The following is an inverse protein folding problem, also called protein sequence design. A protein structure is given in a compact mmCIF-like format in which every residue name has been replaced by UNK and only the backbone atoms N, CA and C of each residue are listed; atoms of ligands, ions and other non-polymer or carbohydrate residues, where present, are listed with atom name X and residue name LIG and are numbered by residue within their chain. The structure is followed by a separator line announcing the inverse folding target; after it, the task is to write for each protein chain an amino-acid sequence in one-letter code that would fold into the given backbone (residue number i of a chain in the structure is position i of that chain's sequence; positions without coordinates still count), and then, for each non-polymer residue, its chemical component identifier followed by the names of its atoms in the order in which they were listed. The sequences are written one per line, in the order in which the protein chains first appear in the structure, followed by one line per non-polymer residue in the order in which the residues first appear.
data_IF_697806722148
#
_entry.id   IF_697806722148
#
_cell.length_a   1.000
_cell.length_b   1.000
_cell.length_c   1.000
_cell.angle_alpha   90.00
_cell.angle_beta   90.00
_cell.angle_gamma   90.00
#
_symmetry.space_group_name_H-M   'P 1'
#
loop_
_entity.id
_entity.type
_entity.pdbx_description
1 polymer ?
#
# COMPACT_ATOMS: atom_id res chain seq x y z
N UNK A 1 20.03 -4.49 -23.21
CA UNK A 1 21.59 -3.47 -23.31
C UNK A 1 21.33 -1.68 -23.11
N UNK A 2 22.08 -1.22 -22.22
CA UNK A 2 22.73 0.00 -22.25
C UNK A 2 23.01 0.31 -24.06
N UNK A 3 22.55 1.21 -24.65
CA UNK A 3 22.61 1.28 -25.96
C UNK A 3 23.54 2.99 -25.71
N UNK A 4 22.67 4.12 -25.20
CA UNK A 4 22.70 5.20 -25.27
C UNK A 4 22.94 6.31 -23.99
N UNK A 5 24.03 6.69 -23.25
CA UNK A 5 24.34 7.40 -21.81
C UNK A 5 24.27 8.97 -22.29
N UNK A 6 23.85 9.67 -21.77
CA UNK A 6 24.05 11.03 -21.85
C UNK A 6 24.18 11.56 -20.46
N UNK A 7 25.34 12.48 -20.06
CA UNK A 7 25.36 13.06 -18.51
C UNK A 7 25.95 14.37 -19.09
N UNK A 8 25.23 15.08 -18.14
CA UNK A 8 25.46 16.80 -17.69
C UNK A 8 25.85 17.12 -16.71
N UNK A 9 26.31 17.87 -16.32
CA UNK A 9 27.46 18.55 -15.10
C UNK A 9 27.91 17.35 -14.27
N UNK A 10 28.05 16.18 -14.57
CA UNK A 10 28.96 15.33 -13.40
C UNK A 10 30.36 15.79 -13.33
N UNK A 11 30.50 15.89 -12.38
CA UNK A 11 32.00 16.44 -11.89
C UNK A 11 32.72 17.49 -12.75
N UNK A 12 33.70 16.49 -13.39
CA UNK A 12 34.46 17.56 -14.61
C UNK A 12 33.81 17.45 -15.83
N UNK A 13 32.50 16.43 -15.85
CA UNK A 13 31.73 15.99 -17.56
C UNK A 13 31.20 17.76 -17.25
N UNK A 14 30.91 18.41 -18.46
CA UNK A 14 30.22 19.29 -18.59
C UNK A 14 28.80 18.65 -19.35
N UNK A 15 29.14 17.92 -20.64
CA UNK A 15 27.76 17.52 -21.30
C UNK A 15 29.01 16.57 -21.92
N UNK A 16 28.45 15.05 -22.03
CA UNK A 16 28.64 13.60 -22.48
C UNK A 16 27.84 12.64 -23.50
N UNK A 17 27.99 12.44 -24.34
CA UNK A 17 26.52 11.40 -25.13
C UNK A 17 27.91 10.60 -25.71
N UNK A 18 27.62 9.34 -25.36
CA UNK A 18 28.12 7.77 -25.40
C UNK A 18 27.16 7.05 -25.90
N UNK A 19 27.28 6.46 -26.99
CA UNK A 19 26.41 4.81 -27.75
C UNK A 19 27.50 4.25 -27.84
N UNK A 20 26.90 3.27 -27.08
CA UNK A 20 27.42 2.34 -26.81
C UNK A 20 26.64 0.88 -27.95
N UNK A 21 27.72 0.23 -28.77
CA UNK A 21 27.33 -0.96 -29.48
C UNK A 21 27.15 -2.29 -29.02
N UNK A 22 26.70 -2.75 -29.49
CA UNK A 22 26.81 -4.69 -28.97
C UNK A 22 28.45 -5.19 -28.86
N UNK A 23 28.92 -5.97 -28.36
CA UNK A 23 29.96 -6.48 -28.02
C UNK A 23 31.11 -5.79 -26.72
N UNK A 24 32.48 -5.31 -27.24
CA UNK A 24 33.25 -4.91 -26.26
C UNK A 24 33.24 -3.39 -26.17
N UNK A 25 33.24 -2.73 -25.38
CA UNK A 25 33.11 -1.27 -25.32
C UNK A 25 34.40 -1.09 -24.65
N UNK A 26 35.66 -0.57 -24.56
CA UNK A 26 36.82 0.20 -23.60
C UNK A 26 36.62 1.38 -23.84
N UNK A 27 36.82 2.05 -22.17
CA UNK A 27 37.13 3.35 -21.59
C UNK A 27 39.13 3.69 -21.39
N UNK A 28 39.30 4.19 -22.15
CA UNK A 28 40.68 4.29 -22.14
C UNK A 28 40.80 5.92 -21.37
N UNK A 29 41.88 5.95 -20.37
CA UNK A 29 42.37 7.59 -20.48
C UNK A 29 42.75 7.82 -18.96
N UNK A 30 43.40 8.74 -18.81
CA UNK A 30 44.40 9.37 -17.65
C UNK A 30 43.19 8.99 -16.31
N UNK A 31 44.12 8.95 -15.34
CA UNK A 31 43.59 8.72 -13.90
C UNK A 31 43.28 10.06 -13.65
N UNK A 32 41.68 10.35 -13.41
CA UNK A 32 40.90 11.54 -13.24
C UNK A 32 40.28 12.30 -14.30
N UNK A 33 40.90 11.79 -15.50
CA UNK A 33 40.38 11.71 -16.74
C UNK A 33 38.33 11.70 -17.10
N UNK A 34 37.87 11.35 -16.06
CA UNK A 34 36.19 11.16 -15.79
C UNK A 34 35.95 9.92 -16.27
N UNK A 35 37.16 9.14 -16.36
CA UNK A 35 36.50 7.48 -16.44
C UNK A 35 35.61 6.72 -14.80
N UNK A 36 35.86 6.97 -14.06
CA UNK A 36 35.07 6.81 -12.86
C UNK A 36 33.77 7.92 -12.70
N UNK A 37 33.79 8.67 -13.35
CA UNK A 37 32.80 9.27 -13.25
C UNK A 37 31.26 8.89 -14.43
N UNK A 38 31.84 8.00 -15.29
CA UNK A 38 30.95 7.62 -16.32
C UNK A 38 30.42 6.53 -15.69
N UNK A 39 31.65 5.53 -14.62
CA UNK A 39 30.59 4.47 -14.08
C UNK A 39 29.91 5.24 -12.74
N UNK A 40 30.09 6.04 -12.26
CA UNK A 40 29.03 7.04 -11.26
C UNK A 40 27.92 7.19 -11.99
N UNK A 41 27.53 7.94 -13.33
CA UNK A 41 26.90 8.17 -13.88
C UNK A 41 26.02 6.62 -14.21
N UNK A 42 26.41 5.65 -14.26
CA UNK A 42 25.58 4.63 -14.89
C UNK A 42 25.23 4.15 -13.30
N UNK A 43 26.07 4.04 -12.07
CA UNK A 43 25.50 3.83 -11.15
C UNK A 43 24.17 4.77 -10.56
N UNK A 44 24.05 5.72 -10.88
CA UNK A 44 23.45 6.76 -10.48
C UNK A 44 21.52 6.21 -11.62
N UNK A 45 21.81 5.56 -12.78
CA UNK A 45 20.89 5.03 -13.64
C UNK A 45 20.58 3.62 -12.56
N UNK A 46 20.96 2.73 -12.14
CA UNK A 46 21.24 1.67 -11.29
C UNK A 46 20.38 1.52 -10.31
N UNK A 47 19.94 2.80 -9.97
CA UNK A 47 19.37 2.95 -8.38
C UNK A 47 20.43 3.10 -6.91
N UNK A 48 21.57 3.21 -7.40
CA UNK A 48 22.69 4.15 -5.85
C UNK A 48 22.43 5.39 -5.80
N UNK A 49 22.49 5.68 -4.91
CA UNK A 49 22.74 6.67 -4.01
C UNK A 49 22.91 7.98 -4.57
N UNK A 50 22.88 9.09 -4.31
CA UNK A 50 23.09 10.27 -5.78
C UNK A 50 23.71 11.01 -4.46
N UNK A 51 24.97 11.49 -4.44
CA UNK A 51 25.77 12.66 -3.63
C UNK A 51 25.31 14.26 -4.42
N UNK A 52 25.24 15.41 -3.45
CA UNK A 52 24.78 16.31 -4.31
C UNK A 52 27.18 16.85 -4.63
N UNK A 53 27.84 16.75 -3.93
CA UNK A 53 28.58 16.30 -4.28
C UNK A 53 29.80 16.36 -5.46
N UNK A 54 28.60 15.16 -6.27
CA UNK A 54 29.12 14.83 -7.79
C UNK A 54 28.47 16.21 -8.69
N UNK A 55 27.85 17.20 -8.08
CA UNK A 55 27.75 17.83 -9.20
C UNK A 55 28.59 19.01 -9.63
N UNK A 56 28.84 19.12 -11.04
CA UNK A 56 29.54 20.20 -11.44
C UNK A 56 29.90 21.44 -10.88
N UNK A 57 31.15 22.11 -10.41
CA UNK A 57 30.48 23.43 -9.67
C UNK A 57 30.65 24.18 -10.27
N UNK A 58 29.30 25.47 -10.14
CA UNK A 58 28.83 25.94 -11.00
C UNK A 58 27.37 25.58 -11.58
N UNK A 59 27.10 24.47 -11.78
CA UNK A 59 25.59 23.81 -11.89
C UNK A 59 24.78 23.68 -10.70
N UNK A 60 23.67 23.72 -11.47
CA UNK A 60 22.78 23.64 -10.12
C UNK A 60 22.24 22.28 -10.02
N UNK A 61 22.39 21.25 -10.75
CA UNK A 61 22.19 19.35 -11.04
C UNK A 61 22.69 19.45 -11.70
N UNK A 62 22.95 18.43 -11.53
CA UNK A 62 23.24 16.97 -12.75
C UNK A 62 21.80 16.12 -13.08
N UNK A 63 22.78 15.84 -14.37
CA UNK A 63 21.57 15.07 -15.38
C UNK A 63 21.87 13.57 -15.68
N UNK A 64 21.62 12.89 -16.00
CA UNK A 64 22.23 11.67 -16.47
C UNK A 64 21.06 10.85 -17.13
N UNK A 65 21.00 9.85 -18.13
CA UNK A 65 19.85 9.82 -19.09
C UNK A 65 20.87 8.49 -20.01
N UNK A 66 19.84 7.47 -19.84
CA UNK A 66 20.33 6.13 -20.51
C UNK A 66 19.37 5.57 -20.89
N UNK A 67 19.42 4.72 -22.71
CA UNK A 67 18.70 4.59 -22.95
C UNK A 67 18.80 3.02 -23.32
N UNK A 68 17.82 2.38 -22.15
CA UNK A 68 17.95 0.43 -22.06
C UNK A 68 16.87 -0.18 -22.69
N UNK A 69 17.66 -1.01 -23.80
CA UNK A 69 16.95 -2.27 -24.47
C UNK A 69 17.22 -3.33 -23.72
N UNK A 70 15.47 -4.00 -23.66
CA UNK A 70 15.14 -5.07 -22.57
C UNK A 70 15.32 -6.36 -23.57
N UNK A 71 15.59 -7.59 -22.93
CA UNK A 71 15.44 -8.60 -23.72
C UNK A 71 14.38 -9.11 -24.56
N UNK A 72 13.32 -8.57 -24.40
CA UNK A 72 12.14 -8.56 -24.99
C UNK A 72 12.09 -7.70 -26.28
N UNK A 73 13.19 -6.39 -26.26
CA UNK A 73 13.15 -5.90 -27.11
C UNK A 73 12.14 -4.32 -27.12
N UNK A 74 11.70 -4.30 -25.69
CA UNK A 74 11.25 -3.00 -25.45
C UNK A 74 12.41 -2.21 -24.87
N UNK A 75 12.15 -0.75 -25.52
CA UNK A 75 13.29 0.37 -25.19
C UNK A 75 12.72 1.37 -23.59
N UNK A 76 13.35 1.57 -22.62
CA UNK A 76 13.03 2.47 -22.00
C UNK A 76 14.03 3.57 -22.00
N UNK A 77 13.51 4.87 -21.72
CA UNK A 77 14.48 5.87 -21.80
C UNK A 77 14.71 6.59 -20.22
N UNK A 78 15.52 5.85 -19.52
CA UNK A 78 15.83 6.59 -18.09
C UNK A 78 16.50 7.52 -17.91
N UNK A 79 16.03 8.17 -16.68
CA UNK A 79 16.89 9.56 -16.34
C UNK A 79 16.83 9.53 -14.58
N UNK A 80 18.21 10.33 -14.01
CA UNK A 80 18.50 10.09 -12.66
C UNK A 80 18.90 11.74 -12.80
N UNK A 81 18.19 12.84 -12.08
CA UNK A 81 18.16 14.69 -11.65
C UNK A 81 18.89 14.63 -10.51
N UNK A 82 19.58 15.06 -10.50
CA UNK A 82 20.23 15.15 -9.00
C UNK A 82 20.50 16.74 -8.82
N UNK A 83 19.51 17.67 -8.02
CA UNK A 83 19.68 19.12 -7.42
C UNK A 83 20.70 18.94 -6.81
N UNK A 84 21.32 20.36 -6.74
CA UNK A 84 22.04 20.64 -5.60
C UNK A 84 21.67 20.85 -4.17
N UNK A 85 20.37 21.36 -4.27
CA UNK A 85 19.36 21.78 -3.34
C UNK A 85 18.08 20.44 -3.75
N UNK A 86 18.03 19.74 -2.13
CA UNK A 86 16.31 18.72 -2.96
C UNK A 86 16.55 17.37 -2.59
N UNK A 87 15.85 16.73 -3.16
CA UNK A 87 15.63 15.35 -3.39
C UNK A 87 16.03 15.23 -4.89
N UNK A 88 17.12 14.23 -5.03
CA UNK A 88 17.12 13.26 -6.22
C UNK A 88 15.53 12.77 -6.96
N UNK A 89 15.45 13.17 -8.35
CA UNK A 89 14.31 12.58 -8.98
C UNK A 89 14.65 11.63 -9.90
N UNK A 90 13.73 10.56 -9.98
CA UNK A 90 14.28 9.23 -11.17
C UNK A 90 12.73 9.93 -12.36
N UNK A 91 13.20 9.72 -13.69
CA UNK A 91 11.95 9.50 -14.81
C UNK A 91 12.48 8.40 -15.35
N UNK A 92 11.08 7.78 -15.72
CA UNK A 92 11.31 6.24 -16.56
C UNK A 92 9.89 7.04 -17.99
N UNK A 93 10.49 7.08 -19.02
CA UNK A 93 9.96 7.65 -20.11
C UNK A 93 9.04 8.79 -20.16
N UNK A 94 10.13 9.32 -20.25
CA UNK A 94 9.86 11.18 -19.11
C UNK A 94 8.84 11.25 -18.19
N UNK A 95 8.67 10.00 -17.51
CA UNK A 95 7.45 9.98 -16.34
C UNK A 95 8.18 10.23 -15.17
N UNK A 96 7.81 10.95 -13.76
CA UNK A 96 8.31 10.47 -12.85
C UNK A 96 8.06 9.50 -12.29
N UNK A 97 9.30 8.35 -11.64
CA UNK A 97 9.55 7.73 -11.07
C UNK A 97 10.14 7.25 -9.75
N UNK A 98 10.07 6.40 -9.21
CA UNK A 98 10.41 6.50 -7.76
C UNK A 98 11.98 5.87 -8.30
N UNK A 99 13.19 5.79 -7.31
CA UNK A 99 14.15 5.48 -7.63
C UNK A 99 14.13 3.55 -7.73
N UNK A 100 13.58 3.10 -6.74
CA UNK A 100 13.08 1.58 -6.88
C UNK A 100 12.69 1.36 -8.11
N UNK A 101 12.14 1.41 -8.79
CA UNK A 101 11.15 1.11 -10.18
C UNK A 101 12.35 1.29 -11.50
N UNK A 102 13.23 2.74 -11.19
CA UNK A 102 14.61 2.91 -12.08
C UNK A 102 15.19 1.52 -11.54
N UNK A 103 15.64 1.50 -10.63
CA UNK A 103 16.70 0.05 -10.07
C UNK A 103 15.96 -1.55 -10.95
N UNK A 104 14.76 -1.17 -10.31
CA UNK A 104 13.85 -2.95 -11.38
C UNK A 104 14.16 -3.12 -12.66
N UNK A 105 14.03 -2.19 -13.33
CA UNK A 105 14.43 -1.92 -14.50
C UNK A 105 15.45 -1.79 -15.41
N UNK A 106 16.62 -1.21 -14.35
CA UNK A 106 17.77 -1.28 -14.83
C UNK A 106 18.70 -2.63 -14.54
N UNK A 107 18.66 -3.34 -13.20
CA UNK A 107 18.88 -4.27 -12.93
C UNK A 107 18.50 -5.56 -13.96
N UNK A 108 17.64 -5.91 -14.41
CA UNK A 108 17.65 -6.73 -15.88
C UNK A 108 18.28 -6.24 -16.93
N UNK A 109 18.66 -5.32 -17.02
CA UNK A 109 19.84 -4.67 -18.55
C UNK A 109 21.24 -4.38 -18.06
N UNK A 110 21.60 -3.83 -17.01
CA UNK A 110 22.93 -3.93 -16.42
C UNK A 110 23.32 -4.47 -14.93
N UNK A 111 24.44 -4.79 -15.20
CA UNK A 111 25.33 -5.18 -14.44
C UNK A 111 26.72 -4.53 -14.21
N UNK A 112 26.82 -3.99 -12.53
CA UNK A 112 28.06 -3.13 -12.82
C UNK A 112 28.78 -4.01 -11.48
N UNK A 113 30.42 -4.12 -11.75
CA UNK A 113 31.14 -4.87 -11.14
C UNK A 113 32.18 -3.14 -11.48
N UNK A 114 32.70 -3.03 -9.93
CA UNK A 114 33.70 -2.38 -9.18
C UNK A 114 34.01 -1.81 -7.55
N UNK A 115 34.65 -0.91 -7.44
CA UNK A 115 34.95 -0.64 -6.03
C UNK A 115 33.24 0.33 -5.37
N UNK A 116 32.69 0.66 -6.72
CA UNK A 116 31.17 1.14 -6.15
C UNK A 116 30.04 0.41 -6.19
N UNK A 117 30.62 -0.92 -6.70
CA UNK A 117 29.00 -1.87 -7.21
C UNK A 117 29.00 -2.59 -6.11
N UNK A 118 28.16 -2.24 -4.50
CA UNK A 118 27.95 -2.63 -3.77
C UNK A 118 26.61 -3.82 -3.38
N UNK A 119 25.92 -4.03 -4.71
CA UNK A 119 25.24 -4.57 -5.11
C UNK A 119 24.87 -6.23 -6.02
N UNK A 120 25.93 -6.59 -6.81
CA UNK A 120 25.61 -7.69 -7.55
C UNK A 120 26.10 -8.93 -6.53
N UNK A 121 27.14 -9.42 -7.02
CA UNK A 121 27.33 -11.12 -6.70
C UNK A 121 27.76 -11.12 -5.42
N UNK A 122 27.85 -9.70 -4.31
CA UNK A 122 28.69 -9.76 -3.29
C UNK A 122 27.36 -10.19 -1.86
N UNK A 123 25.95 -10.10 -2.12
CA UNK A 123 24.97 -10.35 -2.01
C UNK A 123 24.94 -12.37 -1.79
N UNK A 124 24.62 -12.73 -0.52
CA UNK A 124 24.16 -14.27 -0.34
C UNK A 124 23.37 -14.25 -1.30
N UNK A 125 22.36 -14.00 -1.52
CA UNK A 125 20.95 -13.72 -2.80
C UNK A 125 21.55 -14.42 -4.43
N UNK A 126 22.35 -13.52 -4.49
CA UNK A 126 22.91 -13.36 -6.04
C UNK A 126 23.96 -14.54 -6.11
N UNK A 127 24.94 -15.08 -4.83
CA UNK A 127 26.03 -15.84 -4.77
C UNK A 127 24.90 -17.25 -4.78
N UNK A 128 23.68 -17.44 -4.25
CA UNK A 128 22.68 -18.67 -4.13
C UNK A 128 22.48 -18.47 -5.64
N UNK A 129 21.86 -17.30 -6.12
CA UNK A 129 21.07 -17.42 -7.11
C UNK A 129 22.08 -18.44 -8.43
N UNK A 130 23.86 -17.95 -8.82
CA UNK A 130 24.39 -17.96 -9.54
C UNK A 130 24.43 -19.30 -9.37
N UNK A 131 24.83 -19.89 -7.91
CA UNK A 131 24.78 -21.68 -7.85
C UNK A 131 23.66 -22.70 -8.64
N UNK A 132 22.43 -21.85 -7.93
CA UNK A 132 21.25 -22.55 -9.04
C UNK A 132 21.11 -22.20 -10.32
N UNK A 133 21.69 -20.80 -10.76
CA UNK A 133 21.74 -21.02 -12.62
C UNK A 133 23.03 -21.94 -13.29
N UNK A 134 23.89 -22.28 -12.42
CA UNK A 134 24.80 -22.89 -12.98
C UNK A 134 24.90 -24.01 -13.00
N UNK A 135 24.25 -25.10 -12.08
CA UNK A 135 23.65 -26.47 -12.05
C UNK A 135 22.03 -26.65 -12.15
N UNK A 136 21.31 -25.78 -13.01
CA UNK A 136 19.79 -25.43 -12.64
C UNK A 136 19.01 -26.58 -11.93
N UNK A 137 19.45 -25.86 -10.81
CA UNK A 137 18.54 -26.38 -9.55
C UNK A 137 17.22 -25.56 -9.46
N UNK A 138 16.08 -26.77 -9.57
CA UNK A 138 14.94 -25.91 -9.70
C UNK A 138 14.16 -25.78 -8.37
N UNK A 139 14.11 -24.71 -8.16
CA UNK A 139 13.53 -24.11 -6.51
C UNK A 139 12.18 -23.75 -6.86
N UNK A 140 11.70 -24.15 -7.40
CA UNK A 140 10.04 -23.89 -7.74
C UNK A 140 8.87 -24.23 -6.69
N UNK A 141 8.98 -25.75 -6.28
CA UNK A 141 8.29 -26.51 -5.27
C UNK A 141 8.98 -25.87 -4.05
N UNK A 142 10.42 -25.54 -4.05
CA UNK A 142 10.47 -25.18 -2.81
C UNK A 142 9.52 -23.60 -2.27
N UNK A 143 10.34 -22.92 -3.48
CA UNK A 143 9.03 -21.38 -3.33
C UNK A 143 7.63 -21.27 -3.37
N UNK A 144 6.73 -22.58 -4.02
CA UNK A 144 5.42 -22.73 -3.84
C UNK A 144 5.21 -23.45 -2.03
N UNK A 145 5.88 -23.79 -1.70
CA UNK A 145 5.76 -24.35 0.00
C UNK A 145 5.78 -23.48 0.43
N UNK A 146 6.51 -22.60 0.69
CA UNK A 146 7.22 -21.64 1.65
C UNK A 146 6.06 -20.27 1.20
N UNK A 147 5.99 -20.42 0.21
CA UNK A 147 4.61 -19.38 -0.08
C UNK A 147 3.52 -19.81 0.45
N UNK A 148 2.53 -20.78 0.12
CA UNK A 148 1.66 -21.96 1.43
C UNK A 148 1.60 -21.68 2.24
N UNK A 149 2.79 -21.73 2.83
CA UNK A 149 3.06 -22.02 4.57
C UNK A 149 3.09 -20.23 4.95
N UNK A 150 3.84 -19.45 4.05
CA UNK A 150 3.49 -18.11 4.59
C UNK A 150 1.68 -17.56 4.89
N UNK A 151 1.11 -18.25 3.55
CA UNK A 151 -0.59 -18.09 3.48
C UNK A 151 -1.18 -18.39 4.64
N UNK A 152 -0.46 -19.82 5.00
CA UNK A 152 -1.41 -20.37 6.21
C UNK A 152 -1.05 -19.39 7.65
N UNK A 153 -0.14 -19.27 7.60
CA UNK A 153 0.15 -18.63 9.07
C UNK A 153 -0.09 -17.12 9.06
N UNK A 154 -0.25 -16.60 7.95
CA UNK A 154 -0.67 -15.31 8.17
C UNK A 154 -2.22 -14.94 8.44
N UNK A 155 -2.93 -16.35 7.57
CA UNK A 155 -4.04 -16.79 8.08
C UNK A 155 -4.53 -17.11 9.25
N UNK A 156 -3.63 -17.77 10.11
CA UNK A 156 -3.82 -18.21 11.07
C UNK A 156 -3.58 -16.86 12.12
N UNK A 157 -2.47 -15.83 11.77
CA UNK A 157 -2.22 -14.58 12.40
C UNK A 157 -3.81 -13.88 12.38
N UNK A 158 -4.10 -13.72 11.09
CA UNK A 158 -5.52 -13.11 11.03
C UNK A 158 -7.03 -13.42 11.89
N UNK A 159 -6.91 -14.77 11.59
CA UNK A 159 -8.14 -15.57 13.15
C UNK A 159 -8.20 -14.88 14.63
N UNK A 160 -6.87 -13.76 14.96
CA UNK A 160 -7.16 -13.13 16.03
C UNK A 160 -6.47 -13.91 17.01
N UNK A 161 -5.82 -12.54 18.20
CA UNK A 161 -5.07 -13.00 19.38
C UNK A 161 -5.29 -14.49 20.31
N UNK A 162 -5.37 -14.10 21.21
CA UNK A 162 -5.13 -15.49 22.37
C UNK A 162 -7.16 -15.44 22.66
N UNK A 163 -7.44 -17.02 23.01
CA UNK A 163 -8.84 -17.17 23.45
C UNK A 163 -9.58 -15.82 23.90
N UNK A 164 -9.04 -15.23 25.16
CA UNK A 164 -9.68 -14.02 25.51
C UNK A 164 -10.10 -12.84 24.55
N UNK A 165 -9.20 -12.48 23.88
CA UNK A 165 -9.39 -11.59 23.03
C UNK A 165 -10.31 -12.10 21.47
N UNK A 166 -10.93 -13.44 21.40
CA UNK A 166 -11.31 -13.64 20.88
C UNK A 166 -12.78 -13.72 20.94
N UNK A 167 -12.77 -13.99 22.19
CA UNK A 167 -14.32 -14.39 22.93
C UNK A 167 -14.56 -12.58 23.16
N UNK A 168 -13.54 -12.15 23.50
CA UNK A 168 -14.31 -10.76 23.89
C UNK A 168 -14.59 -9.83 22.38
N UNK A 169 -14.02 -10.15 21.33
CA UNK A 169 -14.12 -9.54 19.67
C UNK A 169 -15.38 -10.51 19.92
N UNK A 170 -16.10 -11.61 20.03
CA UNK A 170 -17.32 -12.14 19.53
C UNK A 170 -18.68 -11.29 20.34
N UNK A 171 -17.99 -11.47 21.72
CA UNK A 171 -19.26 -10.79 22.50
C UNK A 171 -19.48 -9.69 22.01
N UNK A 172 -18.58 -8.77 21.70
CA UNK A 172 -18.73 -7.27 21.15
C UNK A 172 -19.22 -7.15 19.60
N UNK A 173 -18.99 -8.26 18.52
CA UNK A 173 -19.37 -8.32 17.54
C UNK A 173 -20.84 -8.81 17.45
N UNK A 174 -21.40 -10.15 18.41
CA UNK A 174 -22.68 -10.31 18.81
C UNK A 174 -23.72 -9.38 19.10
N UNK A 175 -23.27 -8.09 20.05
CA UNK A 175 -23.50 -7.29 20.14
C UNK A 175 -24.19 -5.84 19.46
N UNK A 176 -23.04 -5.99 18.82
CA UNK A 176 -23.35 -4.98 17.33
C UNK A 176 -24.30 -5.87 16.36
N UNK A 177 -24.40 -6.41 15.90
CA UNK A 177 -25.39 -7.71 15.15
C UNK A 177 -26.94 -7.72 15.95
N UNK A 178 -26.58 -7.66 17.65
CA UNK A 178 -28.39 -7.76 17.80
C UNK A 178 -28.99 -6.52 17.96
N UNK A 179 -27.94 -5.17 17.99
CA UNK A 179 -28.59 -3.86 18.29
C UNK A 179 -28.66 -3.91 16.61
N UNK A 180 -28.24 -4.00 15.84
CA UNK A 180 -29.20 -3.82 14.47
C UNK A 180 -29.87 -4.64 13.68
N UNK A 181 -30.03 -5.86 14.26
CA UNK A 181 -31.32 -6.33 14.35
C UNK A 181 -32.32 -6.21 14.52
N UNK A 182 -32.70 -5.87 15.48
CA UNK A 182 -33.61 -5.15 16.64
C UNK A 182 -33.87 -3.65 16.19
N UNK A 183 -32.93 -2.95 15.53
CA UNK A 183 -33.52 -1.93 14.81
C UNK A 183 -34.53 -2.05 13.74
N UNK A 184 -34.55 -3.21 12.31
CA UNK A 184 -35.23 -3.52 11.28
C UNK A 184 -35.10 -2.23 10.57
N UNK A 185 -33.79 -2.26 10.01
CA UNK A 185 -33.93 -1.85 9.02
C UNK A 185 -34.24 -1.85 7.74
N UNK A 186 -35.06 -1.93 7.57
CA UNK A 186 -35.41 -2.86 6.39
C UNK A 186 -35.28 -2.11 4.76
N UNK A 187 -36.09 -0.57 5.48
CA UNK A 187 -36.37 0.34 4.05
C UNK A 187 -34.80 1.29 4.25
N UNK A 188 -34.00 1.29 2.80
CA UNK A 188 -33.23 2.30 2.96
C UNK A 188 -33.62 3.82 2.96
N UNK A 189 -35.29 4.06 2.68
CA UNK A 189 -34.93 5.68 2.48
C UNK A 189 -36.01 6.12 3.95
N UNK A 190 -36.27 4.99 4.96
CA UNK A 190 -36.88 5.15 6.35
C UNK A 190 -36.49 6.43 6.93
N UNK A 191 -35.42 6.77 7.04
CA UNK A 191 -35.11 8.07 7.71
C UNK A 191 -35.61 9.43 7.01
N UNK A 192 -35.54 9.57 5.55
CA UNK A 192 -35.91 10.56 4.58
C UNK A 192 -37.58 10.75 5.25
N UNK A 193 -38.46 9.57 4.87
CA UNK A 193 -40.16 9.43 5.23
C UNK A 193 -40.59 9.51 6.53
N UNK A 194 -39.65 9.58 7.45
CA UNK A 194 -39.62 9.45 9.21
C UNK A 194 -39.59 11.72 9.08
N UNK A 195 -38.78 11.62 8.58
CA UNK A 195 -38.62 13.54 8.70
C UNK A 195 -39.91 14.02 7.63
N UNK A 196 -39.86 13.70 6.06
CA UNK A 196 -41.42 13.94 6.03
C UNK A 196 -42.60 13.83 6.59
N UNK A 197 -42.79 12.54 7.34
CA UNK A 197 -44.21 12.16 8.05
C UNK A 197 -44.02 13.59 9.42
N UNK A 198 -42.80 13.46 10.07
CA UNK A 198 -42.81 14.19 11.35
C UNK A 198 -42.97 15.35 10.69
N UNK A 199 -42.59 16.25 10.26
CA UNK A 199 -42.94 17.59 9.74
C UNK A 199 -44.64 17.89 9.38
N UNK A 200 -45.12 16.74 8.33
CA UNK A 200 -46.66 16.91 8.36
C UNK A 200 -47.17 17.01 9.91
N UNK A 201 -47.07 15.68 10.29
CA UNK A 201 -47.89 15.59 11.76
C UNK A 201 -47.73 16.85 12.94
N UNK A 202 -46.60 17.75 12.72
CA UNK A 202 -45.97 18.75 13.75
C UNK A 202 -47.09 20.18 13.39
N UNK A 203 -46.56 19.86 12.03
CA UNK A 203 -47.50 21.16 11.10
C UNK A 203 -49.37 20.91 11.10
N UNK A 204 -49.78 19.75 11.45
CA UNK A 204 -51.04 19.68 11.98
C UNK A 204 -51.14 19.54 13.44
N UNK A 205 -50.41 19.40 14.45
CA UNK A 205 -50.76 19.25 15.48
C UNK A 205 -50.36 21.17 16.51
N UNK A 206 -49.38 22.11 15.20
CA UNK A 206 -48.71 23.37 15.55
C UNK A 206 -50.41 24.54 15.22
N UNK A 207 -51.48 23.40 14.13
CA UNK A 207 -52.08 24.23 13.91
C UNK A 207 -53.39 23.94 14.42
N UNK A 208 -53.70 22.79 15.24
CA UNK A 208 -54.81 22.19 16.39
C UNK A 208 -54.16 23.34 17.70
N UNK A 209 -52.96 23.62 18.15
CA UNK A 209 -52.43 23.96 19.05
C UNK A 209 -52.72 25.77 18.68
N UNK A 210 -52.97 25.75 17.91
CA UNK A 210 -52.81 27.78 17.19
C UNK A 210 -54.45 28.01 17.41
N UNK A 211 -55.29 27.09 17.13
CA UNK A 211 -56.66 27.06 17.00
C UNK A 211 -57.32 27.17 18.06
N UNK A 212 -56.82 25.69 18.86
CA UNK A 212 -57.30 25.84 20.16
C UNK A 212 -56.83 27.20 21.52
N UNK A 213 -55.77 28.16 20.92
CA UNK A 213 -55.28 29.11 21.52
C UNK A 213 -56.60 30.15 21.27
N UNK A 214 -56.83 30.15 19.81
CA UNK A 214 -57.38 31.49 19.51
C UNK A 214 -59.05 30.77 20.11
N UNK A 215 -59.48 29.81 19.87
CA UNK A 215 -60.48 29.72 20.63
C UNK A 215 -60.76 29.93 21.82
N UNK A 216 -59.96 29.60 22.75
CA UNK A 216 -59.68 29.64 24.13
C UNK A 216 -59.94 31.25 24.42
N UNK A 217 -59.02 32.18 23.65
CA UNK A 217 -59.17 34.03 23.62
C UNK A 217 -60.71 34.90 23.37
N UNK A 218 -61.34 33.35 23.09
CA UNK A 218 -62.54 34.11 22.00
C UNK A 218 -63.85 33.86 22.82
N UNK A 219 -63.83 32.23 23.69
CA UNK A 219 -64.93 31.97 24.13
C UNK A 219 -64.31 31.23 25.94
N UNK A 220 -63.40 31.25 26.15
CA UNK A 220 -63.17 31.09 27.60
C UNK A 220 -63.55 31.90 28.46
N UNK A 221 -63.50 32.01 29.94
CA UNK A 221 -64.09 32.81 30.84
C UNK A 221 -63.15 34.01 30.59
N UNK A 222 -63.51 35.11 30.57
CA UNK A 222 -63.13 37.01 30.48
C UNK A 222 -62.61 36.81 28.97
N UNK A 223 -63.07 35.69 27.82
CA UNK A 223 -62.78 35.95 26.50
C UNK A 223 -63.64 36.99 25.76
N UNK A 224 -63.34 37.26 24.74
CA UNK A 224 -63.80 38.03 23.45
C UNK A 224 -65.89 38.15 23.67
N UNK A 225 -66.57 37.04 23.85
CA UNK A 225 -67.76 36.71 23.78
C UNK A 225 -68.23 37.38 25.46
N UNK A 226 -67.33 36.85 26.08
CA UNK A 226 -68.17 37.63 27.84
C UNK A 226 -68.02 39.48 28.01
N UNK A 227 -66.99 40.00 27.10
CA UNK A 227 -66.19 41.29 27.36
C UNK A 227 -67.24 41.94 26.38
N UNK A 228 -67.78 41.15 25.05
CA UNK A 228 -68.92 41.73 24.58
C UNK A 228 -70.24 41.76 24.92
N UNK A 229 -70.67 40.36 25.59
CA UNK A 229 -71.77 40.59 26.76
C UNK A 229 -71.94 41.34 27.69
N UNK A 230 -70.99 41.58 28.99
CA UNK A 230 -70.18 43.03 29.33
C UNK A 230 -70.60 44.28 29.23
N UNK A 231 -70.47 44.86 28.15
CA UNK A 231 -70.48 45.73 26.76
C UNK A 231 -71.92 45.71 26.24
N UNK A 232 -72.23 45.28 26.31
CA UNK A 232 -74.30 45.07 25.89
C UNK A 232 -74.84 45.09 26.90
N UNK A 233 -74.53 44.59 28.25
CA UNK A 233 -75.40 44.66 29.57
C UNK A 233 -74.87 46.06 30.19
N UNK A 234 -73.76 46.82 29.90
CA UNK A 234 -73.17 48.10 30.45
C UNK A 234 -74.39 48.78 29.94
N UNK A 235 -74.69 48.90 28.85
CA UNK A 235 -75.37 50.14 27.88
C UNK A 235 -77.07 50.25 28.32
N UNK A 236 -76.79 48.61 28.76
CA UNK A 236 -79.02 48.60 29.17
C UNK A 236 -79.95 48.36 28.45
N UNK A 237 -80.70 48.92 28.45
CA UNK A 237 -81.89 49.43 27.92
C UNK A 237 -82.30 50.83 27.79
N UNK A 238 -81.10 51.43 26.94
CA UNK A 238 -81.44 53.07 26.98
C UNK A 238 -81.88 53.22 25.24
N UNK A 239 -83.21 53.50 24.90
CA UNK A 239 -83.80 53.60 23.76
C UNK A 239 -82.29 54.34 22.73
N UNK A 240 -81.88 55.33 23.22
CA UNK A 240 -81.09 55.92 22.70
C UNK A 240 -79.60 55.51 22.10
N UNK A 241 -79.06 54.54 22.90
CA UNK A 241 -78.19 53.53 22.84
C UNK A 241 -78.54 52.66 21.75
N UNK A 242 -79.14 51.96 21.37
CA UNK A 242 -80.29 50.64 20.83
C UNK A 242 -79.43 50.03 19.30
N UNK A 243 -78.80 51.00 18.70
CA UNK A 243 -78.14 51.03 17.57
C UNK A 243 -76.67 49.88 17.54
N UNK A 244 -76.11 50.70 19.02
CA UNK A 244 -75.06 50.41 19.47
C UNK A 244 -74.90 48.82 20.25
N UNK A 245 -75.93 48.94 20.73
CA UNK A 245 -76.50 46.78 21.44
C UNK A 245 -76.43 46.01 20.12
N UNK A 246 -77.31 46.39 18.93
CA UNK A 246 -77.53 45.67 18.06
C UNK A 246 -76.01 45.48 17.26
N UNK A 247 -75.07 46.30 17.20
CA UNK A 247 -73.91 46.11 16.33
C UNK A 247 -73.07 44.93 17.77
N UNK A 248 -73.37 45.65 19.13
CA UNK A 248 -72.53 44.54 20.09
C UNK A 248 -72.93 43.47 19.95
N UNK A 249 -74.28 42.67 19.64
CA UNK A 249 -74.78 41.78 19.54
C UNK A 249 -74.33 40.76 18.24
N UNK A 250 -74.37 41.63 16.72
CA UNK A 250 -73.88 41.15 15.61
C UNK A 250 -72.76 41.21 15.42
N UNK A 251 -71.22 41.63 16.45
CA UNK A 251 -70.00 41.27 17.01
C UNK A 251 -70.00 39.63 17.62
N UNK A 252 -71.09 39.95 18.89
CA UNK A 252 -70.66 38.48 19.16
C UNK A 252 -71.25 37.43 18.99
N UNK A 253 -72.41 37.54 18.00
CA UNK A 253 -72.48 36.41 16.54
C UNK A 253 -71.45 36.13 15.97
N UNK A 254 -70.78 36.87 15.29
CA UNK A 254 -69.79 36.42 14.47
C UNK A 254 -68.50 35.85 14.80
N UNK A 255 -68.24 36.77 16.37
CA UNK A 255 -67.40 36.12 17.00
C UNK A 255 -67.67 34.11 17.29
N UNK A 256 -69.02 34.26 17.50
CA UNK A 256 -69.13 33.03 17.46
C UNK A 256 -69.07 31.96 16.61
N UNK A 257 -69.58 32.37 15.92
CA UNK A 257 -69.46 31.54 14.51
C UNK A 257 -67.71 31.32 13.64
N UNK A 258 -67.00 32.75 13.86
CA UNK A 258 -65.54 32.00 13.83
C UNK A 258 -64.90 30.75 14.99
N UNK A 259 -65.45 30.95 16.07
CA UNK A 259 -65.14 29.93 16.98
C UNK A 259 -65.90 28.79 16.45
N UNK A 260 -67.04 28.40 16.51
CA UNK A 260 -67.42 27.35 15.72
C UNK A 260 -66.60 26.74 14.59
N UNK A 261 -66.10 27.83 13.43
CA UNK A 261 -65.73 27.26 12.39
C UNK A 261 -64.25 27.16 12.49
N UNK A 262 -63.40 27.67 13.36
CA UNK A 262 -62.13 27.20 13.98
C UNK A 262 -62.25 25.97 14.88
N UNK A 263 -63.16 25.18 15.60
CA UNK A 263 -63.14 24.22 15.98
C UNK A 263 -63.43 22.98 15.27
N UNK A 264 -64.12 23.34 13.78
CA UNK A 264 -64.47 22.49 12.84
C UNK A 264 -63.17 22.38 12.41
N UNK A 265 -62.71 23.04 12.14
CA UNK A 265 -61.27 23.12 11.27
C UNK A 265 -60.32 22.22 12.00
N UNK A 266 -60.26 22.48 13.70
CA UNK A 266 -59.38 21.73 14.60
C UNK A 266 -59.80 20.67 14.47
N UNK A 267 -60.97 19.86 14.07
CA UNK A 267 -61.97 18.70 14.68
C UNK A 267 -61.32 17.92 13.30
N UNK A 268 -60.90 18.60 12.29
CA UNK A 268 -60.73 18.19 10.75
C UNK A 268 -59.15 17.78 10.95
N UNK A 269 -58.64 18.20 11.46
CA UNK A 269 -57.50 18.44 11.42
C UNK A 269 -56.63 17.31 12.32
N UNK A 270 -56.25 16.26 10.90
CA UNK A 270 -55.80 14.89 11.58
C UNK A 270 -54.25 15.21 12.23
N UNK A 271 -54.25 14.78 13.35
CA UNK A 271 -52.78 15.06 14.33
C UNK A 271 -52.95 14.04 15.52
N UNK A 272 -52.38 12.89 15.05
CA UNK A 272 -51.95 12.50 16.40
C UNK A 272 -51.01 12.55 17.03
N UNK A 273 -51.08 13.07 18.02
CA UNK A 273 -49.54 12.89 18.83
C UNK A 273 -48.75 11.94 19.42
N UNK A 274 -49.71 10.37 19.30
CA UNK A 274 -49.17 8.62 19.64
C UNK A 274 -48.07 8.49 18.90
N UNK A 275 -49.13 9.11 17.69
CA UNK A 275 -48.09 8.51 16.23
C UNK A 275 -46.74 9.37 16.15
N UNK A 276 -46.93 10.92 16.31
CA UNK A 276 -45.91 11.51 16.14
C UNK A 276 -45.22 10.88 17.35
N UNK A 277 -45.11 11.17 18.42
CA UNK A 277 -44.44 10.59 19.19
C UNK A 277 -43.76 9.16 18.90
N UNK A 278 -44.30 8.28 18.05
CA UNK A 278 -43.74 6.88 17.98
C UNK A 278 -42.62 7.31 17.21
N UNK A 279 -43.08 8.09 15.99
CA UNK A 279 -41.60 8.50 14.72
C UNK A 279 -40.86 9.11 15.27
N UNK A 280 -40.70 10.30 16.00
CA UNK A 280 -39.90 10.70 16.55
C UNK A 280 -38.59 10.27 17.45
N UNK A 281 -39.81 8.99 18.32
CA UNK A 281 -38.23 8.04 19.01
C UNK A 281 -37.71 7.56 17.93
N UNK A 282 -38.68 6.52 16.94
CA UNK A 282 -38.22 5.53 15.64
C UNK A 282 -36.68 6.92 15.48
N UNK A 283 -37.40 7.87 14.88
CA UNK A 283 -36.08 8.35 14.04
C UNK A 283 -34.67 8.66 14.98
N UNK A 284 -35.00 9.29 16.51
CA UNK A 284 -33.85 9.28 17.28
C UNK A 284 -33.62 7.92 17.43
N UNK A 285 -33.96 7.07 17.49
CA UNK A 285 -33.02 5.47 17.58
C UNK A 285 -31.91 5.41 16.20
N UNK A 286 -32.74 5.87 14.56
CA UNK A 286 -31.78 5.33 13.73
C UNK A 286 -30.78 6.69 13.38
N UNK A 287 -31.17 7.58 14.37
CA UNK A 287 -29.72 8.95 14.06
C UNK A 287 -28.82 8.24 15.29
N UNK A 288 -29.33 7.63 16.43
CA UNK A 288 -27.88 7.12 17.22
C UNK A 288 -27.49 5.73 16.67
N UNK A 289 -27.97 5.20 15.89
CA UNK A 289 -27.22 4.10 15.30
C UNK A 289 -26.38 4.60 14.04
N UNK A 290 -26.74 5.56 13.33
CA UNK A 290 -25.88 5.93 12.19
C UNK A 290 -24.68 6.59 12.53
N UNK A 291 -24.47 7.27 13.67
CA UNK A 291 -23.55 7.87 14.58
C UNK A 291 -22.99 7.02 15.22
N UNK A 292 -23.16 5.45 15.57
CA UNK A 292 -21.74 4.63 15.80
C UNK A 292 -21.59 3.19 14.86
N UNK A 293 -22.59 3.26 13.86
CA UNK A 293 -22.33 2.25 12.71
C UNK A 293 -22.09 3.06 11.31
N UNK A 294 -22.40 4.06 10.85
CA UNK A 294 -22.26 4.65 9.43
C UNK A 294 -23.45 5.53 9.48
N UNK A 295 -23.02 6.22 7.66
CA UNK A 295 -23.94 7.28 8.04
C UNK A 295 -25.26 7.53 7.12
N UNK A 296 -25.66 6.15 6.58
CA UNK A 296 -26.65 5.81 5.99
C UNK A 296 -27.55 4.29 6.20
N UNK A 297 -28.61 4.00 6.30
CA UNK A 297 -29.45 3.09 6.23
C UNK A 297 -28.87 2.16 5.71
N UNK A 298 -28.36 2.16 4.32
CA UNK A 298 -27.87 0.99 3.66
C UNK A 298 -26.14 0.69 4.03
N UNK A 299 -25.72 1.48 4.19
CA UNK A 299 -24.00 1.53 4.80
C UNK A 299 -24.35 0.42 6.42
N UNK A 300 -25.59 0.48 6.97
CA UNK A 300 -25.29 0.21 8.02
C UNK A 300 -25.99 -1.24 7.93
N UNK A 301 -26.61 -1.54 7.10
CA UNK A 301 -26.88 -3.23 6.48
C UNK A 301 -25.90 -3.59 5.90
N UNK A 302 -24.96 -3.00 4.70
CA UNK A 302 -24.14 -3.44 4.58
C UNK A 302 -22.45 -3.68 5.78
N UNK A 303 -22.78 -2.93 6.33
CA UNK A 303 -21.85 -2.80 8.10
C UNK A 303 -22.52 -4.99 9.04
N UNK A 304 -23.99 -4.60 9.14
CA UNK A 304 -24.72 -5.90 9.24
C UNK A 304 -24.10 -6.95 9.25
N UNK A 305 -24.09 -7.26 7.75
CA UNK A 305 -24.21 -8.26 6.71
C UNK A 305 -22.38 -8.96 6.72
N UNK A 306 -21.72 -7.58 7.04
CA UNK A 306 -19.94 -7.98 7.28
C UNK A 306 -20.08 -8.11 8.59
N UNK A 307 -20.84 -7.96 9.54
CA UNK A 307 -20.75 -8.12 11.73
C UNK A 307 -21.37 -9.29 11.28
N UNK A 308 -22.05 -9.93 10.33
CA UNK A 308 -22.66 -11.59 10.64
C UNK A 308 -21.65 -12.46 10.22
N UNK A 309 -21.18 -12.03 9.07
CA UNK A 309 -19.65 -12.58 8.39
C UNK A 309 -18.58 -13.02 9.20
N UNK A 310 -18.54 -11.96 10.00
CA UNK A 310 -17.44 -11.77 11.18
C UNK A 310 -17.59 -12.62 12.49
N UNK A 311 -19.08 -12.91 12.74
CA UNK A 311 -19.40 -13.65 13.58
C UNK A 311 -19.56 -14.97 13.50
N UNK A 312 -19.97 -15.37 12.14
CA UNK A 312 -20.02 -16.83 12.20
C UNK A 312 -18.01 -17.40 11.71
N UNK A 313 -17.09 -16.31 11.35
CA UNK A 313 -15.95 -16.77 10.91
C UNK A 313 -15.42 -17.14 12.42
N UNK A 314 -15.72 -16.24 13.63
CA UNK A 314 -15.29 -16.12 15.04
C UNK A 314 -15.83 -17.83 15.51
N UNK A 315 -17.42 -17.75 15.17
CA UNK A 315 -17.61 -19.29 15.92
C UNK A 315 -17.64 -20.45 15.25
N UNK A 316 -16.57 -20.77 14.14
CA UNK A 316 -16.28 -21.62 13.87
C UNK A 316 -14.85 -21.41 13.63
N UNK A 317 -14.27 -20.89 14.85
CA UNK A 317 -12.65 -20.28 14.78
C UNK A 317 -11.83 -21.85 15.13
N UNK A 318 -12.49 -22.35 15.91
CA UNK A 318 -11.89 -23.97 16.12
C UNK A 318 -11.33 -24.21 15.38
N UNK A 319 -12.58 -25.11 14.96
CA UNK A 319 -12.98 -25.84 13.78
C UNK A 319 -11.44 -25.11 12.60
N UNK A 320 -12.37 -24.30 11.94
CA UNK A 320 -10.73 -23.59 11.29
C UNK A 320 -9.48 -23.52 11.94
N UNK A 321 -9.05 -22.83 13.12
CA UNK A 321 -7.96 -23.06 13.37
C UNK A 321 -6.96 -24.60 13.29
N UNK A 322 -7.61 -25.41 14.06
CA UNK A 322 -7.80 -27.02 13.86
C UNK A 322 -7.44 -27.16 12.26
N UNK A 323 -8.01 -26.95 11.27
CA UNK A 323 -8.07 -27.40 9.62
C UNK A 323 -6.63 -26.78 9.49
N UNK A 324 -6.38 -25.12 9.69
CA UNK A 324 -5.25 -24.18 9.34
C UNK A 324 -4.00 -25.32 9.78
N UNK A 325 -4.30 -25.19 11.35
CA UNK A 325 -2.91 -25.79 11.73
C UNK A 325 -2.26 -27.43 11.34
N UNK A 326 -3.80 -28.35 10.99
CA UNK A 326 -3.53 -29.40 9.78
C UNK A 326 -2.59 -29.26 9.22
N UNK A 327 -3.50 -28.08 8.30
CA UNK A 327 -2.35 -27.68 6.47
C UNK A 327 -1.13 -27.46 6.78
N UNK A 328 -0.84 -26.23 7.98
CA UNK A 328 0.52 -25.60 8.48
C UNK A 328 1.64 -26.62 9.02
N UNK A 329 1.20 -27.90 9.23
CA UNK A 329 1.71 -29.12 9.72
C UNK A 329 2.23 -29.61 8.29
N UNK A 330 1.05 -29.80 7.48
CA UNK A 330 1.75 -30.69 6.60
C UNK A 330 2.32 -29.46 5.49
N UNK A 331 2.20 -28.02 5.23
CA UNK A 331 3.01 -27.27 4.31
C UNK A 331 3.97 -27.49 4.86
N UNK A 332 4.72 -27.12 6.32
CA UNK A 332 5.71 -27.38 7.10
C UNK A 332 6.50 -28.70 6.63
N UNK A 333 6.27 -30.11 6.57
CA UNK A 333 6.38 -31.11 5.90
C UNK A 333 6.77 -30.71 4.61
N UNK A 334 6.49 -30.61 3.76
CA UNK A 334 6.69 -29.70 2.34
C UNK A 334 7.84 -29.18 2.06
N UNK A 335 8.03 -28.28 3.11
CA UNK A 335 8.97 -26.85 2.68
C UNK A 335 10.26 -27.91 3.09
N UNK A 336 10.65 -28.64 4.51
CA UNK A 336 11.30 -29.56 4.94
C UNK A 336 12.01 -30.25 3.84
N UNK A 337 10.80 -31.37 3.20
CA UNK A 337 11.35 -32.19 2.12
C UNK A 337 12.02 -31.16 0.90
N UNK A 338 11.40 -30.04 0.57
CA UNK A 338 11.67 -29.14 -0.79
C UNK A 338 13.13 -28.70 -0.53
N UNK A 339 13.20 -28.32 0.99
CA UNK A 339 14.56 -27.61 1.07
C UNK A 339 15.73 -28.64 1.19
N UNK A 340 15.15 -30.04 1.63
CA UNK A 340 16.16 -30.84 1.79
C UNK A 340 17.02 -31.62 0.44
N UNK A 341 15.98 -31.37 -0.41
CA UNK A 341 16.16 -31.99 -1.78
C UNK A 341 17.45 -30.19 -2.24
N UNK A 342 16.41 -29.47 -2.51
CA UNK A 342 17.16 -28.36 -3.00
C UNK A 342 18.67 -28.00 -2.13
N UNK A 343 18.54 -28.26 -1.21
CA UNK A 343 19.95 -28.28 -0.14
C UNK A 343 20.73 -29.47 -0.79
N UNK A 344 20.56 -30.47 -0.76
CA UNK A 344 21.60 -31.55 -1.34
C UNK A 344 22.04 -30.81 -3.00
N UNK A 345 21.47 -30.49 -3.68
CA UNK A 345 21.52 -30.06 -5.04
C UNK A 345 23.09 -29.19 -5.10
N UNK A 346 22.54 -28.48 -4.15
CA UNK A 346 23.47 -26.93 -3.93
C UNK A 346 24.85 -27.63 -3.34
N UNK A 347 24.64 -28.06 -2.33
CA UNK A 347 26.20 -29.02 -1.47
C UNK A 347 26.60 -29.83 -2.14
N UNK A 348 26.14 -30.52 -3.68
CA UNK A 348 26.90 -31.49 -4.82
C UNK A 348 27.44 -30.41 -5.69
N UNK A 349 26.66 -29.49 -5.65
CA UNK A 349 26.75 -28.39 -7.43
C UNK A 349 27.54 -27.83 -6.85
N UNK A 350 27.78 -27.22 -5.45
CA UNK A 350 29.53 -25.92 -5.20
C UNK A 350 31.01 -26.44 -5.83
N UNK A 351 30.73 -27.61 -4.95
CA UNK A 351 32.46 -28.07 -5.92
C UNK A 351 32.85 -27.81 -7.20
N UNK A 352 32.08 -28.36 -7.82
CA UNK A 352 31.85 -28.52 -9.54
C UNK A 352 31.98 -26.64 -10.15
N UNK A 353 31.10 -25.67 -9.47
CA UNK A 353 31.12 -24.64 -9.60
C UNK A 353 32.45 -23.72 -9.26
N UNK A 354 32.73 -24.03 -8.11
CA UNK A 354 34.16 -23.78 -7.81
C UNK A 354 35.07 -23.97 -8.65
N UNK A 355 35.14 -25.20 -9.18
CA UNK A 355 36.61 -25.84 -9.86
C UNK A 355 36.48 -24.97 -11.11
N UNK A 356 34.99 -24.75 -11.86
CA UNK A 356 34.94 -24.27 -12.86
C UNK A 356 35.06 -22.82 -13.39
N UNK A 357 34.69 -22.15 -12.06
CA UNK A 357 35.23 -20.74 -12.11
C UNK A 357 36.89 -20.47 -11.96
N UNK A 358 37.38 -21.26 -10.97
CA UNK A 358 38.87 -21.12 -10.72
C UNK A 358 39.39 -21.79 -12.39
N UNK A 359 38.75 -22.46 -13.20
CA UNK A 359 39.58 -22.43 -14.61
C UNK A 359 39.57 -21.29 -14.97
N UNK A 360 38.68 -20.46 -14.94
CA UNK A 360 38.43 -19.28 -15.53
C UNK A 360 39.63 -18.11 -15.40
N UNK A 361 39.98 -18.57 -13.92
CA UNK A 361 40.40 -17.18 -12.89
C UNK A 361 42.17 -17.72 -13.36
N UNK A 362 42.17 -18.85 -13.76
CA UNK A 362 43.61 -18.68 -14.41
C UNK A 362 43.93 -18.42 -15.81
N UNK A 363 42.40 -18.09 -16.80
CA UNK A 363 43.16 -17.29 -17.47
C UNK A 363 42.99 -15.72 -17.70
N UNK A 364 42.36 -15.40 -16.50
CA UNK A 364 41.91 -14.01 -16.52
C UNK A 364 43.48 -13.70 -15.54
N UNK A 365 44.56 -14.07 -15.68
CA UNK A 365 45.96 -13.95 -14.80
C UNK A 365 45.77 -13.66 -13.25
N UNK A 366 45.22 -14.95 -13.18
CA UNK A 366 45.03 -14.96 -11.50
C UNK A 366 45.40 -16.99 -11.29
N UNK A 367 46.63 -17.10 -11.87
CA UNK A 367 46.90 -18.57 -11.63
C UNK A 367 46.90 -19.44 -11.01
N UNK A 368 47.23 -18.83 -9.41
CA UNK A 368 47.20 -19.19 -7.79
C UNK A 368 45.65 -18.98 -7.40
N UNK A 369 45.14 -18.29 -7.65
CA UNK A 369 43.46 -17.83 -7.25
C UNK A 369 42.93 -19.46 -6.63
N UNK A 370 42.59 -19.35 -5.67
CA UNK A 370 41.69 -20.68 -5.13
C UNK A 370 39.90 -20.02 -4.80
N UNK A 371 38.96 -20.58 -5.41
CA UNK A 371 37.64 -20.19 -4.79
C UNK A 371 37.24 -21.10 -4.23
N UNK A 372 36.25 -21.16 -3.00
CA UNK A 372 35.28 -22.18 -2.94
C UNK A 372 34.13 -21.68 -2.61
N UNK A 373 33.00 -22.53 -2.79
CA UNK A 373 31.23 -21.90 -2.39
C UNK A 373 31.31 -22.72 -1.41
N UNK A 374 31.02 -21.71 -0.69
CA UNK A 374 30.79 -22.52 0.74
C UNK A 374 28.91 -22.65 0.98
N UNK A 375 28.05 -23.92 1.20
CA UNK A 375 26.87 -23.93 1.50
C UNK A 375 26.86 -24.44 2.63
N UNK A 376 25.88 -23.14 3.50
CA UNK A 376 25.89 -23.63 4.85
C UNK A 376 25.54 -25.20 5.37
N UNK A 377 25.64 -25.97 6.74
CA UNK A 377 25.47 -27.08 6.45
C UNK A 377 23.87 -27.53 6.76
N UNK A 378 23.56 -28.46 6.42
CA UNK A 378 22.40 -29.28 6.34
C UNK A 378 21.60 -28.98 7.72
N UNK A 379 22.18 -29.23 9.16
CA UNK A 379 21.58 -28.80 10.33
C UNK A 379 21.65 -27.99 10.62
N UNK A 380 22.13 -26.57 9.86
CA UNK A 380 21.90 -25.71 10.26
C UNK A 380 20.89 -24.51 9.31
N UNK A 381 20.93 -24.81 8.18
CA UNK A 381 20.25 -24.57 6.93
C UNK A 381 20.09 -25.64 6.18
N UNK A 382 18.75 -26.59 5.72
CA UNK A 382 18.53 -27.52 5.02
C UNK A 382 18.67 -26.88 3.51
N UNK A 383 18.11 -26.35 2.99
CA UNK A 383 18.03 -25.38 2.15
C UNK A 383 19.06 -24.92 1.44
N UNK A 384 20.22 -24.64 2.05
CA UNK A 384 21.33 -24.42 1.43
C UNK A 384 20.99 -22.64 0.87
N UNK A 385 20.69 -22.04 2.07
CA UNK A 385 20.09 -20.49 1.47
C UNK A 385 21.15 -19.90 1.79
N UNK A 386 21.93 -20.13 1.97
CA UNK A 386 23.58 -19.39 2.87
C UNK A 386 24.25 -19.99 1.97
N UNK A 387 24.71 -19.07 0.77
CA UNK A 387 25.97 -19.60 0.12
C UNK A 387 26.39 -18.73 -0.24
N UNK A 388 28.06 -18.74 0.36
CA UNK A 388 29.18 -17.69 0.33
C UNK A 388 30.16 -17.62 -0.37
N UNK A 389 31.20 -17.21 -1.59
CA UNK A 389 31.75 -17.34 -2.04
C UNK A 389 32.98 -16.91 -1.85
N UNK A 390 33.95 -17.79 -1.24
CA UNK A 390 35.34 -17.46 -0.74
C UNK A 390 36.25 -17.14 -1.78
N UNK A 391 37.56 -16.52 -1.38
CA UNK A 391 38.00 -16.51 -2.36
C UNK A 391 39.35 -16.58 -1.99
N UNK A 392 40.77 -17.07 -1.98
CA UNK A 392 42.15 -16.75 -1.52
C UNK A 392 43.05 -16.62 -3.00
N UNK A 393 43.42 -14.98 -2.82
CA UNK A 393 44.07 -14.88 -3.88
C UNK A 393 45.11 -15.23 -4.71
N UNK A 394 45.58 -15.45 -3.36
CA UNK A 394 47.25 -15.64 -3.47
C UNK A 394 47.74 -16.90 -2.29
N UNK A 395 48.86 -17.92 -2.46
CA UNK A 395 49.44 -18.79 -1.87
C UNK A 395 49.59 -18.55 -0.31
N UNK A 396 48.54 -19.31 0.51
CA UNK A 396 49.03 -18.65 2.24
C UNK A 396 48.53 -17.48 2.63
N UNK A 397 47.37 -16.89 2.01
CA UNK A 397 46.37 -16.24 2.45
C UNK A 397 44.91 -16.90 2.84
N UNK A 398 44.38 -16.20 3.75
CA UNK A 398 43.43 -16.81 3.91
C UNK A 398 41.97 -16.87 2.95
N UNK A 399 41.45 -17.82 2.83
CA UNK A 399 39.85 -17.70 2.01
C UNK A 399 39.01 -16.75 2.86
N UNK A 400 38.62 -14.96 2.31
CA UNK A 400 37.62 -14.71 2.39
C UNK A 400 36.82 -14.54 1.86
N UNK A 401 35.65 -14.11 2.16
CA UNK A 401 34.21 -13.73 1.50
C UNK A 401 34.21 -12.42 0.06
N UNK A 402 33.92 -13.11 -0.77
CA UNK A 402 33.87 -11.78 -2.03
C UNK A 402 33.81 -10.24 -1.34
N UNK A 403 33.06 -10.04 -0.74
CA UNK A 403 32.53 -8.73 0.25
C UNK A 403 33.98 -8.41 0.66
N UNK A 404 35.08 -8.70 1.52
CA UNK A 404 35.62 -8.69 2.09
C UNK A 404 37.57 -8.87 1.31
N UNK A 405 37.14 -9.20 -0.16
CA UNK A 405 38.53 -8.97 -0.86
C UNK A 405 38.70 -7.28 -1.07
N UNK A 406 39.38 -7.40 -0.14
CA UNK A 406 40.80 -5.68 -0.45
C UNK A 406 41.17 -5.50 -1.87
N UNK A 407 41.64 -6.45 -3.27
CA UNK A 407 42.16 -5.57 -3.97
C UNK A 407 40.51 -5.56 -5.37
N UNK A 408 40.28 -4.54 -6.19
CA UNK A 408 39.09 -4.09 -6.62
C UNK A 408 39.39 -5.02 -8.08
N UNK A 409 40.75 -5.03 -8.41
CA UNK A 409 40.98 -5.83 -9.70
C UNK A 409 40.60 -7.76 -9.50
N UNK A 410 41.27 -7.79 -8.15
CA UNK A 410 40.85 -9.67 -8.05
C UNK A 410 39.43 -9.51 -8.04
N UNK A 411 38.71 -9.14 -7.30
CA UNK A 411 36.95 -9.10 -6.93
C UNK A 411 36.27 -8.82 -8.46
N UNK A 412 36.85 -7.88 -9.06
CA UNK A 412 35.81 -7.54 -10.76
C UNK A 412 36.51 -8.97 -11.40
N UNK A 413 37.87 -9.31 -11.59
CA UNK A 413 37.95 -10.53 -12.32
C UNK A 413 37.10 -12.30 -11.55
N UNK A 414 37.16 -11.96 -10.32
CA UNK A 414 36.48 -13.06 -9.98
C UNK A 414 34.91 -13.29 -10.03
N UNK A 415 34.16 -11.92 -10.27
CA UNK A 415 33.29 -11.73 -10.79
C UNK A 415 33.16 -11.75 -12.34
N UNK A 416 33.52 -11.44 -12.99
CA UNK A 416 33.67 -11.51 -14.35
C UNK A 416 33.81 -13.44 -15.01
N UNK A 417 35.04 -13.69 -14.25
CA UNK A 417 34.62 -15.49 -14.12
C UNK A 417 33.59 -16.16 -13.83
N UNK A 418 32.89 -16.12 -12.39
CA UNK A 418 32.15 -16.65 -12.56
C UNK A 418 30.68 -16.37 -13.38
N UNK A 419 30.07 -15.20 -13.54
CA UNK A 419 29.66 -14.55 -14.79
C UNK A 419 29.82 -15.78 -16.13
N UNK A 420 30.82 -15.99 -16.52
CA UNK A 420 31.30 -16.36 -17.67
C UNK A 420 30.62 -17.85 -17.47
N UNK A 421 30.97 -18.53 -16.22
CA UNK A 421 30.89 -19.71 -15.71
C UNK A 421 29.11 -20.08 -15.87
N UNK A 422 28.37 -19.46 -15.08
CA UNK A 422 27.00 -19.69 -15.00
C UNK A 422 26.07 -19.09 -16.19
N UNK A 423 26.19 -18.07 -17.15
CA UNK A 423 25.82 -17.98 -18.36
C UNK A 423 24.97 -17.10 -18.70
N UNK A 424 24.44 -16.62 -16.94
CA UNK A 424 22.98 -15.79 -16.97
C UNK A 424 23.95 -14.49 -17.09
N UNK A 425 24.03 -13.68 -17.39
CA UNK A 425 25.03 -12.57 -17.71
C UNK A 425 23.65 -11.43 -18.57
N UNK A 426 23.44 -10.27 -17.98
CA UNK A 426 22.83 -9.22 -18.50
C UNK A 426 23.33 -8.43 -19.52
N UNK A 427 21.97 -7.88 -20.17
CA UNK A 427 22.83 -7.68 -21.44
C UNK A 427 24.00 -6.32 -21.56
N UNK A 428 24.20 -6.09 -20.17
CA UNK A 428 25.05 -4.86 -20.39
C UNK A 428 25.55 -5.21 -18.93
N UNK A 429 27.11 -5.56 -19.09
CA UNK A 429 28.00 -5.42 -17.95
C UNK A 429 29.32 -4.82 -17.67
N UNK A 430 29.29 -4.11 -16.84
CA UNK A 430 30.37 -2.73 -16.84
C UNK A 430 31.44 -3.11 -16.01
N UNK A 431 32.60 -3.03 -16.01
CA UNK A 431 33.82 -3.58 -14.99
C UNK A 431 34.46 -2.14 -15.11
N UNK A 432 34.57 -1.81 -13.19
CA UNK A 432 35.44 -1.18 -13.20
C UNK A 432 36.90 -1.66 -12.98
N UNK A 433 38.35 -0.83 -13.40
CA UNK A 433 39.61 -1.70 -12.62
C UNK A 433 40.12 -3.19 -12.97
N UNK A 434 39.42 -3.44 -13.91
CA UNK A 434 39.55 -5.05 -14.00
C UNK A 434 40.54 -5.26 -14.32
N UNK A 435 41.55 -4.69 -15.13
CA UNK A 435 43.24 -4.62 -15.08
C UNK A 435 44.14 -3.87 -13.82
N UNK A 436 43.30 -3.57 -13.43
CA UNK A 436 44.20 -2.74 -11.57
C UNK A 436 44.90 -3.73 -11.19
N UNK A 437 46.38 -3.99 -11.07
CA UNK A 437 47.58 -4.31 -10.52
C UNK A 437 48.13 -5.92 -11.59
N UNK A 438 47.34 -5.71 -13.03
CA UNK A 438 48.40 -6.38 -14.26
C UNK A 438 48.60 -5.59 -15.40
N UNK A 439 49.59 -6.24 -15.51
CA UNK A 439 49.78 -5.33 -17.31
C UNK A 439 50.57 -6.82 -17.98
N UNK A 440 51.41 -6.12 -18.93
CA UNK A 440 52.17 -7.13 -20.56
C UNK A 440 50.69 -7.94 -21.00
N UNK A 441 50.93 -9.56 -20.74
CA UNK A 441 50.08 -10.45 -21.21
C UNK A 441 49.14 -10.74 -20.53
N UNK A 442 49.46 -10.41 -19.08
CA UNK A 442 47.96 -10.43 -18.27
C UNK A 442 46.87 -9.64 -18.58
N UNK A 443 47.36 -8.71 -19.08
CA UNK A 443 46.16 -7.27 -19.39
C UNK A 443 45.06 -7.98 -20.71
N UNK A 444 46.08 -8.87 -21.81
CA UNK A 444 45.78 -9.72 -22.99
C UNK A 444 44.90 -9.81 -22.05
N UNK A 445 45.17 -11.08 -22.00
CA UNK A 445 44.55 -12.37 -21.68
C UNK A 445 43.19 -11.92 -20.50
N UNK A 446 42.84 -10.94 -20.40
CA UNK A 446 41.78 -10.29 -19.50
C UNK A 446 40.78 -9.78 -20.88
N UNK A 447 41.14 -9.28 -21.98
CA UNK A 447 40.82 -8.61 -23.05
C UNK A 447 39.82 -9.62 -23.98
N UNK A 448 40.96 -10.71 -24.05
CA UNK A 448 40.07 -11.68 -25.00
C UNK A 448 39.56 -12.57 -24.25
#
# INVERSE_FOLDING_TARGET
MLDELHIENLGVIAELDVVLGPGLTVLTGETGAGKTMIVEAISLLVGQRADPDMIRPGADELRVEGRLVGADGEEHVVARVVPRDGRSRAYIDGRLATVGQLADIAAGVIDLHGQHAHQGLLGVAAQREALDAFADIDVTELRAARAELADIEARLGSLGGDEASRARELDLVRFQVAELDAARLDDPDEDVRLDADIDLLQDAEGSRAALAAAIGALVDDDGAIDRLAASVAALGRRDALGRHVEALRAAQQAVRDAADDMRATAESTDGDPATLATLVERRAMIFDLRRKYGGSIAEMKTKLVALRERVAELESFDERAAELDARRTAARRRVATAAAAVGAARRAAAPSLAKAVQKVLRTLAMPHAEIKVDVAAESQDPAGDAVTFLLRANPGGEHLPLAKVASGGELARTMLATRLVVGDAPATMIFDEVDAGIGGEAAVAVAD
#
